data_IF_844189780014
#
_entry.id   IF_844189780014
#
_cell.length_a   1.000
_cell.length_b   1.000
_cell.length_c   1.000
_cell.angle_alpha   90.00
_cell.angle_beta   90.00
_cell.angle_gamma   90.00
#
_symmetry.space_group_name_H-M   'P 1'
#
loop_
_entity.id
_entity.type
_entity.pdbx_description
1 polymer ?
#
# COMPACT_ATOMS: atom_id res chain seq x y z
N UNK A 1 -30.82 50.95 16.20
CA UNK A 1 -29.66 50.45 16.87
C UNK A 1 -28.35 50.47 15.57
N UNK A 2 -27.23 50.25 15.57
CA UNK A 2 -26.28 50.64 14.40
C UNK A 2 -25.35 49.19 14.91
N UNK A 3 -25.32 48.41 14.07
CA UNK A 3 -24.49 47.79 14.70
C UNK A 3 -23.06 48.08 14.27
N UNK A 4 -22.00 47.23 15.28
CA UNK A 4 -20.92 47.73 15.86
C UNK A 4 -20.19 46.94 14.87
N UNK A 5 -18.83 47.64 14.16
CA UNK A 5 -18.06 47.17 13.05
C UNK A 5 -16.55 47.05 14.04
N UNK A 6 -15.87 45.80 14.35
CA UNK A 6 -14.28 46.04 14.53
C UNK A 6 -13.94 45.07 14.07
N UNK A 7 -12.71 45.27 14.28
CA UNK A 7 -11.37 44.20 13.54
C UNK A 7 -10.80 43.98 14.50
N UNK A 8 -10.43 42.64 14.59
CA UNK A 8 -9.41 41.28 15.66
C UNK A 8 -7.93 40.67 14.71
N UNK A 9 -7.03 40.13 15.01
CA UNK A 9 -6.21 39.62 14.73
C UNK A 9 -6.14 38.37 15.55
N UNK A 10 -6.20 37.45 14.83
CA UNK A 10 -6.23 36.01 15.58
C UNK A 10 -4.83 35.07 14.68
N UNK A 11 -3.72 34.58 15.41
CA UNK A 11 -3.28 33.57 14.78
C UNK A 11 -3.77 32.32 14.65
N UNK A 12 -3.80 31.63 13.90
CA UNK A 12 -4.23 30.38 13.31
C UNK A 12 -3.20 29.28 13.25
N UNK A 13 -3.41 28.21 12.88
CA UNK A 13 -2.22 26.99 12.79
C UNK A 13 -2.55 26.90 11.09
N UNK A 14 -1.16 26.69 10.35
CA UNK A 14 -1.58 26.21 8.91
C UNK A 14 -0.81 24.76 9.01
N UNK A 15 -2.20 23.83 8.94
CA UNK A 15 -1.56 22.90 8.82
C UNK A 15 -0.77 21.96 7.82
N UNK A 16 0.70 21.16 8.52
CA UNK A 16 1.83 20.49 7.22
C UNK A 16 1.04 19.50 6.55
N UNK A 17 1.76 19.73 5.60
CA UNK A 17 1.54 18.52 4.45
C UNK A 17 2.56 16.95 4.90
N UNK A 18 2.07 15.67 4.42
CA UNK A 18 3.01 14.81 4.62
C UNK A 18 3.34 14.44 2.83
N UNK A 19 4.69 13.92 2.48
CA UNK A 19 5.07 13.33 1.57
C UNK A 19 5.57 12.28 2.00
N UNK A 20 5.74 11.34 1.37
CA UNK A 20 6.34 9.76 0.96
C UNK A 20 7.73 9.71 0.10
N UNK A 21 8.50 9.84 0.48
CA UNK A 21 9.69 9.31 -0.59
C UNK A 21 10.46 7.83 -0.32
N UNK A 22 11.05 7.47 -1.24
CA UNK A 22 11.85 5.88 -1.59
C UNK A 22 12.84 5.79 -0.46
N UNK A 23 13.30 5.41 -0.44
CA UNK A 23 14.63 5.18 0.55
C UNK A 23 15.25 3.59 0.40
N UNK A 24 16.39 3.46 -0.32
CA UNK A 24 17.20 2.55 -0.45
C UNK A 24 17.83 1.66 0.62
N UNK A 25 17.83 2.09 2.03
CA UNK A 25 18.76 2.01 3.19
C UNK A 25 17.72 1.32 4.25
N UNK A 26 16.46 1.63 4.16
CA UNK A 26 15.75 1.47 4.93
C UNK A 26 14.33 0.18 4.55
N UNK A 27 14.91 -1.07 5.12
CA UNK A 27 14.18 -2.23 4.53
C UNK A 27 12.80 -2.48 4.50
N UNK A 28 12.96 -3.17 2.62
CA UNK A 28 11.23 -3.21 2.08
C UNK A 28 10.06 -2.96 3.21
N UNK A 29 8.88 -2.59 2.78
CA UNK A 29 7.83 -2.70 3.99
C UNK A 29 7.98 -1.93 5.33
N UNK A 30 9.15 -1.65 5.83
CA UNK A 30 9.15 -0.26 7.04
C UNK A 30 9.48 1.08 6.17
N UNK A 31 9.25 1.58 7.17
CA UNK A 31 8.90 3.27 7.38
C UNK A 31 9.45 3.85 8.59
N UNK A 32 10.15 4.87 7.91
CA UNK A 32 11.13 5.75 8.55
C UNK A 32 10.29 7.06 8.62
N UNK A 33 10.10 7.91 9.85
CA UNK A 33 10.75 9.76 9.39
C UNK A 33 12.32 10.22 8.81
N UNK A 34 11.68 10.75 8.17
CA UNK A 34 12.84 11.37 7.53
C UNK A 34 13.01 12.84 8.10
N UNK A 35 11.86 13.26 7.85
CA UNK A 35 11.68 14.71 8.17
C UNK A 35 10.62 14.70 8.92
N UNK A 36 10.21 15.86 10.45
CA UNK A 36 9.69 15.68 11.18
C UNK A 36 8.48 16.91 10.60
N UNK A 37 7.29 16.93 10.51
CA UNK A 37 6.23 17.87 10.10
C UNK A 37 5.95 19.06 11.06
N UNK A 38 6.19 19.99 10.35
CA UNK A 38 5.59 21.09 11.48
C UNK A 38 4.85 22.47 10.93
N UNK A 39 3.79 22.50 12.15
CA UNK A 39 2.48 23.58 11.32
C UNK A 39 2.82 24.29 11.75
N UNK A 40 2.67 25.34 10.66
CA UNK A 40 3.26 26.85 9.79
C UNK A 40 1.71 27.84 10.98
N UNK A 41 2.01 28.66 10.82
CA UNK A 41 1.34 30.18 11.46
C UNK A 41 0.65 30.93 10.19
N UNK A 42 -0.56 31.18 10.60
CA UNK A 42 -0.79 32.55 10.05
C UNK A 42 -1.36 33.49 11.09
N UNK A 43 -1.92 35.09 10.66
CA UNK A 43 -2.55 36.02 11.26
C UNK A 43 -3.44 36.05 10.43
N UNK A 44 -4.50 35.96 10.82
CA UNK A 44 -5.64 36.50 9.92
C UNK A 44 -6.62 37.43 10.68
N UNK A 45 -6.51 38.88 10.08
CA UNK A 45 -7.48 39.88 10.37
C UNK A 45 -8.90 39.33 9.86
N UNK A 46 -9.86 39.78 11.09
CA UNK A 46 -10.91 39.94 10.99
C UNK A 46 -12.22 41.09 10.93
N UNK A 47 -13.03 41.21 9.99
CA UNK A 47 -13.87 42.14 10.22
C UNK A 47 -15.17 41.39 11.13
N UNK A 48 -15.56 41.87 12.26
CA UNK A 48 -16.50 41.32 13.50
C UNK A 48 -17.56 41.97 13.56
N UNK A 49 -19.17 41.55 12.76
CA UNK A 49 -19.94 42.70 12.83
C UNK A 49 -20.83 42.26 14.19
N UNK A 50 -21.15 42.62 15.00
CA UNK A 50 -22.15 42.91 16.42
C UNK A 50 -23.01 43.23 16.66
N UNK A 51 -23.79 42.89 17.18
CA UNK A 51 -25.12 43.45 17.62
C UNK A 51 -25.47 43.35 18.98
N UNK A 52 -25.58 44.23 20.07
CA UNK A 52 -25.97 43.93 21.24
C UNK A 52 -24.79 43.48 22.06
N UNK A 53 -23.56 43.57 21.66
CA UNK A 53 -22.39 42.76 21.83
C UNK A 53 -22.11 41.29 21.75
N UNK A 54 -23.07 40.66 20.68
CA UNK A 54 -23.38 39.36 19.75
C UNK A 54 -22.63 39.58 18.76
N UNK A 55 -21.83 38.69 18.87
CA UNK A 55 -21.02 38.41 16.88
C UNK A 55 -22.05 38.15 16.17
N UNK A 56 -22.93 38.07 15.28
CA UNK A 56 -23.38 37.98 14.04
C UNK A 56 -23.14 37.79 12.93
N UNK A 57 -21.51 38.30 12.45
CA UNK A 57 -20.80 37.83 11.34
C UNK A 57 -19.24 37.95 11.42
N UNK A 58 -18.62 37.53 10.88
CA UNK A 58 -17.35 37.27 10.89
C UNK A 58 -16.52 37.18 9.25
N UNK A 59 -15.86 38.24 8.75
CA UNK A 59 -15.50 38.14 7.41
C UNK A 59 -14.06 38.63 7.56
N UNK A 60 -13.50 37.67 6.75
CA UNK A 60 -11.73 37.55 6.72
C UNK A 60 -11.18 39.28 5.61
N UNK A 61 -10.25 39.85 5.95
CA UNK A 61 -10.02 41.13 5.86
C UNK A 61 -8.71 40.53 5.18
N UNK A 62 -7.98 40.11 5.86
CA UNK A 62 -6.96 39.57 5.29
C UNK A 62 -6.11 38.59 5.93
N UNK A 63 -4.93 38.13 4.98
CA UNK A 63 -4.43 36.98 6.16
C UNK A 63 -2.68 36.50 5.32
N UNK A 64 -1.87 37.09 6.10
CA UNK A 64 -0.62 36.63 6.21
C UNK A 64 0.06 35.41 7.24
N UNK A 65 0.79 34.50 6.65
CA UNK A 65 1.57 33.76 6.56
C UNK A 65 2.93 34.39 7.76
N UNK A 66 2.71 34.03 8.78
CA UNK A 66 3.81 34.05 10.01
C UNK A 66 4.99 33.09 10.01
N UNK A 67 4.57 31.80 9.76
CA UNK A 67 5.55 30.90 9.68
C UNK A 67 4.94 29.89 8.72
N UNK A 68 5.59 29.27 7.51
CA UNK A 68 5.91 28.38 6.41
C UNK A 68 5.49 26.94 7.24
N UNK A 69 4.67 26.03 6.83
CA UNK A 69 4.34 24.67 7.24
C UNK A 69 5.83 24.04 6.60
N UNK A 70 6.24 23.10 7.37
CA UNK A 70 7.62 21.97 7.19
C UNK A 70 6.72 20.88 6.64
N UNK A 71 7.27 20.04 5.53
CA UNK A 71 6.35 18.85 5.14
C UNK A 71 7.07 17.97 5.78
N UNK A 72 5.99 16.99 6.39
CA UNK A 72 7.02 15.47 7.08
C UNK A 72 7.48 14.73 5.81
N UNK A 73 8.34 14.76 5.64
CA UNK A 73 8.72 13.14 4.93
C UNK A 73 9.17 12.09 5.72
N UNK A 74 7.81 11.28 4.85
CA UNK A 74 8.31 9.67 5.13
C UNK A 74 8.80 8.91 4.60
N UNK A 75 10.06 8.22 4.91
CA UNK A 75 10.56 7.41 4.17
C UNK A 75 10.34 5.79 4.25
N UNK A 76 9.88 5.42 2.75
CA UNK A 76 9.37 4.56 2.73
C UNK A 76 10.53 3.36 1.97
N UNK A 77 10.49 2.12 3.20
CA UNK A 77 12.01 1.20 2.65
C UNK A 77 12.05 0.71 1.54
N UNK A 78 13.10 0.51 0.54
CA UNK A 78 12.84 -0.07 -0.81
C UNK A 78 14.49 -0.94 -0.92
N UNK A 79 14.87 -1.01 0.30
CA UNK A 79 16.08 -2.43 0.64
C UNK A 79 15.91 -3.28 0.25
N UNK A 80 16.05 -4.06 -0.02
CA UNK A 80 15.64 -5.55 -0.73
C UNK A 80 16.54 -6.09 0.32
N UNK A 81 15.99 -6.64 1.17
CA UNK A 81 16.80 -7.69 2.03
C UNK A 81 16.51 -9.10 1.43
N UNK A 82 17.43 -10.01 0.28
CA UNK A 82 16.53 -10.78 -0.08
C UNK A 82 17.00 -12.18 0.90
N UNK A 83 16.28 -13.31 1.02
CA UNK A 83 15.71 -14.20 2.11
C UNK A 83 16.87 -14.87 2.09
N UNK A 84 17.96 -14.98 3.21
CA UNK A 84 19.25 -15.47 3.01
C UNK A 84 18.72 -17.13 2.86
N UNK A 85 19.38 -17.59 1.65
CA UNK A 85 19.09 -19.02 1.17
C UNK A 85 19.78 -19.86 2.18
N UNK A 86 19.37 -20.72 3.24
CA UNK A 86 20.20 -21.54 4.09
C UNK A 86 20.27 -22.54 3.02
N UNK A 87 22.06 -22.62 1.92
CA UNK A 87 22.32 -23.98 1.14
C UNK A 87 22.30 -25.20 2.24
N UNK A 88 21.42 -25.53 3.14
CA UNK A 88 21.37 -26.58 3.64
C UNK A 88 20.10 -26.70 4.67
N UNK A 89 19.10 -27.27 3.83
CA UNK A 89 18.21 -27.91 4.16
C UNK A 89 17.93 -28.91 3.08
N UNK A 90 17.38 -30.18 3.03
CA UNK A 90 16.82 -30.98 2.37
C UNK A 90 15.95 -30.66 1.40
N UNK A 91 15.62 -30.72 0.16
CA UNK A 91 14.45 -30.97 -0.31
C UNK A 91 13.10 -31.11 0.50
N UNK A 92 12.38 -29.91 0.93
CA UNK A 92 11.06 -30.06 1.03
C UNK A 92 10.03 -30.01 0.31
N UNK A 93 9.87 -31.26 0.07
CA UNK A 93 9.12 -31.94 -1.20
C UNK A 93 8.20 -31.14 -1.78
N UNK A 94 7.92 -31.75 -3.00
CA UNK A 94 6.50 -31.20 -3.79
C UNK A 94 6.45 -29.78 -4.36
N UNK A 95 6.77 -28.35 -3.83
CA UNK A 95 6.09 -26.99 -3.87
C UNK A 95 7.33 -26.44 -5.04
N UNK A 96 8.38 -27.17 -5.40
CA UNK A 96 9.96 -27.26 -6.42
C UNK A 96 9.10 -27.66 -7.49
N UNK A 97 8.88 -29.12 -7.01
CA UNK A 97 8.44 -29.68 -8.73
C UNK A 97 7.19 -29.23 -8.87
N UNK A 98 6.07 -28.76 -8.22
CA UNK A 98 5.21 -27.98 -9.11
C UNK A 98 5.33 -26.75 -9.29
N UNK A 99 6.07 -26.29 -8.80
CA UNK A 99 6.74 -24.82 -9.93
C UNK A 99 7.15 -25.09 -11.21
N UNK A 100 8.21 -26.39 -11.19
CA UNK A 100 8.80 -26.55 -12.39
C UNK A 100 8.30 -27.22 -13.22
N UNK A 101 7.01 -28.22 -13.17
CA UNK A 101 5.58 -28.39 -13.51
C UNK A 101 5.00 -27.29 -14.26
N UNK A 102 5.15 -26.50 -13.36
CA UNK A 102 4.08 -25.40 -13.96
C UNK A 102 4.65 -24.56 -14.85
N UNK A 103 6.48 -24.92 -15.17
CA UNK A 103 6.89 -23.96 -16.13
C UNK A 103 7.83 -22.34 -15.38
N UNK A 104 7.63 -22.45 -14.27
CA UNK A 104 8.24 -21.24 -13.52
C UNK A 104 9.64 -22.19 -13.41
N UNK A 105 10.51 -20.62 -13.57
CA UNK A 105 11.72 -20.88 -13.55
C UNK A 105 12.34 -20.88 -12.25
N UNK A 106 13.55 -21.34 -11.39
CA UNK A 106 14.13 -21.63 -10.35
C UNK A 106 14.36 -20.24 -9.86
N UNK A 107 14.37 -18.86 -10.53
CA UNK A 107 14.59 -18.05 -9.86
C UNK A 107 13.42 -17.22 -9.53
N UNK A 108 12.54 -17.28 -9.78
CA UNK A 108 11.54 -16.96 -9.80
C UNK A 108 10.42 -18.11 -8.16
N UNK A 109 11.07 -18.67 -7.87
CA UNK A 109 10.57 -19.63 -6.61
C UNK A 109 9.92 -19.16 -5.67
N UNK A 110 11.24 -18.30 -5.21
CA UNK A 110 11.42 -17.43 -3.95
C UNK A 110 10.59 -16.66 -3.86
N UNK A 111 9.76 -16.09 -5.05
CA UNK A 111 8.63 -15.46 -5.38
C UNK A 111 7.47 -15.45 -5.05
N UNK A 112 7.20 -16.99 -5.65
CA UNK A 112 6.05 -17.73 -6.16
C UNK A 112 5.72 -18.04 -4.48
N UNK A 113 6.55 -18.61 -3.97
CA UNK A 113 6.46 -19.33 -2.16
C UNK A 113 6.12 -18.12 -1.96
N UNK A 114 6.77 -17.17 -1.13
CA UNK A 114 6.06 -15.57 -0.82
C UNK A 114 4.74 -15.65 -0.77
N UNK A 115 3.99 -15.16 -2.57
CA UNK A 115 2.76 -15.04 -3.01
C UNK A 115 2.11 -16.16 -2.23
N UNK A 116 2.27 -17.26 -2.69
CA UNK A 116 1.04 -18.37 -2.51
C UNK A 116 1.27 -18.89 -1.12
N UNK A 117 2.03 -18.94 -0.22
CA UNK A 117 2.09 -18.57 1.20
C UNK A 117 1.44 -17.55 1.64
N UNK A 118 1.28 -16.56 1.36
CA UNK A 118 0.46 -15.61 2.19
C UNK A 118 -0.71 -15.55 1.24
N UNK A 119 -1.17 -15.88 0.22
CA UNK A 119 -2.88 -16.17 -0.39
C UNK A 119 -3.34 -17.29 -0.08
N UNK A 120 -2.97 -18.38 0.23
CA UNK A 120 -3.35 -19.53 0.71
C UNK A 120 -2.79 -20.75 1.61
N UNK A 121 -1.48 -20.12 2.18
CA UNK A 121 -0.44 -21.37 2.77
C UNK A 121 -0.65 -22.46 1.79
N UNK A 122 -0.08 -22.28 0.48
CA UNK A 122 -0.62 -23.65 -0.50
C UNK A 122 -1.44 -24.29 -0.28
N UNK A 123 -2.65 -24.27 0.12
CA UNK A 123 -4.00 -25.06 -0.46
C UNK A 123 -4.65 -24.84 -1.35
N UNK A 124 -4.48 -26.27 -2.28
CA UNK A 124 -4.88 -25.84 -3.71
C UNK A 124 -6.26 -25.55 -3.85
N UNK A 125 -7.19 -26.30 -2.82
CA UNK A 125 -8.78 -26.28 -2.18
C UNK A 125 -8.84 -24.84 -1.83
N UNK A 126 -8.06 -24.08 -1.19
CA UNK A 126 -8.55 -22.74 -0.24
C UNK A 126 -9.74 -21.85 -1.10
N UNK A 127 -10.37 -21.69 -0.29
CA UNK A 127 -11.93 -21.31 -0.57
C UNK A 127 -12.26 -19.94 0.28
N UNK A 128 -12.57 -18.80 0.07
CA UNK A 128 -12.78 -17.39 0.86
C UNK A 128 -14.09 -18.01 0.68
N UNK A 129 -14.99 -17.70 1.98
CA UNK A 129 -16.33 -18.32 1.88
C UNK A 129 -17.61 -16.53 1.78
N UNK A 130 -16.36 -15.61 1.90
CA UNK A 130 -17.10 -13.85 2.12
C UNK A 130 -17.20 -13.36 0.49
N UNK A 131 -15.66 -13.92 -0.08
CA UNK A 131 -14.99 -13.75 -1.01
C UNK A 131 -15.11 -13.76 -2.45
N UNK A 132 -15.33 -15.64 -3.07
CA UNK A 132 -15.35 -16.36 -3.45
C UNK A 132 -14.13 -16.55 -4.20
N UNK A 133 -13.01 -15.82 -3.61
CA UNK A 133 -11.49 -16.24 -4.08
C UNK A 133 -10.97 -18.16 -3.78
N UNK A 134 -10.63 -18.28 -4.60
CA UNK A 134 -10.13 -19.78 -4.73
C UNK A 134 -8.92 -19.99 -5.26
N UNK A 135 -8.07 -20.75 -4.73
CA UNK A 135 -7.19 -21.70 -4.96
C UNK A 135 -5.93 -21.32 -4.32
N UNK A 136 -4.48 -21.67 -5.15
CA UNK A 136 -3.04 -21.56 -5.09
C UNK A 136 -2.94 -19.39 -4.70
N UNK A 137 -3.53 -19.21 -6.06
CA UNK A 137 -3.40 -17.25 -6.12
C UNK A 137 -4.57 -16.42 -5.55
N UNK A 138 -5.78 -17.08 -4.61
CA UNK A 138 -6.78 -16.49 -4.00
C UNK A 138 -7.86 -16.13 -5.81
N UNK A 139 -7.98 -16.46 -7.01
CA UNK A 139 -8.64 -15.93 -8.06
C UNK A 139 -9.70 -15.97 -8.10
N UNK A 140 -10.56 -14.67 -8.37
CA UNK A 140 -11.88 -14.27 -8.24
C UNK A 140 -12.09 -13.40 -9.81
N UNK A 141 -13.55 -14.36 -10.58
CA UNK A 141 -13.77 -16.27 -9.98
C UNK A 141 -12.29 -16.70 -10.41
N UNK A 142 -12.94 -18.06 -9.17
CA UNK A 142 -12.26 -18.94 -9.82
C UNK A 142 -12.42 -19.45 -11.12
N UNK A 143 -12.90 -19.62 -11.90
CA UNK A 143 -13.51 -20.02 -13.68
C UNK A 143 -12.67 -19.24 -14.67
N UNK A 144 -11.52 -18.07 -14.06
CA UNK A 144 -10.81 -17.87 -14.79
C UNK A 144 -9.37 -18.66 -14.93
N UNK A 145 -9.46 -19.96 -14.38
CA UNK A 145 -8.24 -20.83 -14.37
C UNK A 145 -8.83 -21.73 -15.25
N UNK A 146 -9.78 -21.91 -15.77
CA UNK A 146 -10.27 -22.98 -16.75
C UNK A 146 -9.11 -22.77 -17.65
N UNK A 147 -8.99 -21.70 -18.40
CA UNK A 147 -8.31 -21.22 -19.53
C UNK A 147 -6.58 -22.08 -19.37
N UNK A 148 -5.80 -22.13 -18.06
CA UNK A 148 -4.80 -23.03 -17.73
C UNK A 148 -5.24 -24.67 -17.72
N UNK A 149 -6.76 -25.18 -17.77
CA UNK A 149 -6.76 -26.28 -17.76
C UNK A 149 -8.09 -26.76 -17.32
N UNK A 150 -8.86 -27.66 -17.60
CA UNK A 150 -10.65 -27.76 -16.84
C UNK A 150 -9.99 -28.84 -15.55
N UNK A 151 -9.27 -29.36 -14.75
CA UNK A 151 -8.94 -29.49 -13.89
C UNK A 151 -8.55 -28.07 -12.46
N UNK A 152 -8.62 -26.95 -12.78
CA UNK A 152 -8.26 -26.37 -12.27
C UNK A 152 -8.70 -26.01 -11.01
N UNK A 153 -9.70 -26.44 -10.25
CA UNK A 153 -9.70 -27.00 -9.24
C UNK A 153 -8.94 -27.35 -8.45
N UNK A 154 -8.87 -28.86 -8.71
CA UNK A 154 -7.88 -29.37 -7.89
C UNK A 154 -6.63 -29.72 -8.55
N UNK A 155 -6.36 -29.29 -9.03
CA UNK A 155 -4.77 -29.50 -9.69
C UNK A 155 -3.85 -28.46 -9.79
N UNK A 156 -3.04 -28.31 -8.59
CA UNK A 156 -2.11 -27.00 -8.32
C UNK A 156 -0.94 -26.73 -9.41
N UNK A 157 -0.63 -27.33 -10.61
CA UNK A 157 0.16 -27.06 -11.37
C UNK A 157 -0.83 -26.42 -12.75
N UNK A 158 -1.80 -26.49 -12.72
CA UNK A 158 -2.74 -26.06 -13.49
C UNK A 158 -3.03 -24.09 -12.50
N UNK A 159 -3.46 -24.36 -11.37
CA UNK A 159 -3.73 -22.85 -10.79
C UNK A 159 -2.08 -22.82 -11.12
N UNK A 160 -1.01 -22.93 -10.78
CA UNK A 160 0.05 -22.14 -10.72
C UNK A 160 0.59 -21.76 -12.39
N UNK A 161 -0.07 -22.16 -13.37
CA UNK A 161 0.18 -22.22 -15.14
C UNK A 161 -0.66 -20.98 -14.63
N UNK A 162 -1.69 -20.47 -14.35
CA UNK A 162 -2.51 -19.58 -14.58
C UNK A 162 -2.20 -18.33 -13.79
N UNK A 163 -1.57 -18.67 -12.24
CA UNK A 163 -1.54 -17.42 -11.13
C UNK A 163 0.02 -16.89 -12.16
N UNK A 164 1.00 -17.95 -12.96
CA UNK A 164 2.04 -17.02 -13.32
C UNK A 164 1.51 -16.34 -15.02
N UNK A 165 0.58 -16.30 -15.65
CA UNK A 165 -0.02 -16.05 -16.49
C UNK A 165 -0.75 -14.40 -16.32
N UNK A 166 -1.24 -14.52 -15.02
CA UNK A 166 -1.56 -13.25 -14.00
C UNK A 166 -0.44 -12.94 -13.86
N UNK A 167 1.24 -13.38 -13.35
CA UNK A 167 1.91 -12.56 -12.99
C UNK A 167 2.73 -11.44 -13.71
N UNK A 168 2.35 -12.22 -14.93
CA UNK A 168 3.30 -11.41 -16.49
C UNK A 168 2.52 -9.90 -16.17
N UNK A 169 1.04 -9.75 -15.18
CA UNK A 169 0.62 -8.38 -15.94
C UNK A 169 1.53 -7.47 -14.86
N UNK A 170 2.14 -7.88 -14.03
CA UNK A 170 3.21 -6.99 -13.41
C UNK A 170 4.63 -7.29 -13.55
N UNK A 171 4.80 -7.51 -14.99
CA UNK A 171 6.29 -8.12 -15.58
C UNK A 171 6.82 -9.52 -15.26
N UNK A 172 6.10 -10.34 -14.58
CA UNK A 172 6.28 -11.97 -13.95
C UNK A 172 6.13 -11.83 -12.83
N UNK A 173 6.53 -12.92 -11.73
CA UNK A 173 6.71 -13.19 -10.79
C UNK A 173 7.46 -11.76 -9.57
N UNK A 174 8.53 -11.57 -9.74
CA UNK A 174 8.86 -10.78 -9.23
C UNK A 174 8.77 -8.96 -9.58
N UNK A 175 7.67 -9.41 -10.46
CA UNK A 175 6.94 -7.61 -10.76
C UNK A 175 5.75 -7.68 -9.38
N UNK A 176 5.14 -8.99 -10.03
CA UNK A 176 3.95 -9.25 -8.80
C UNK A 176 4.24 -9.45 -7.46
N UNK A 177 5.63 -9.72 -6.82
CA UNK A 177 6.46 -9.62 -5.33
C UNK A 177 6.12 -8.20 -5.19
N UNK A 178 6.78 -7.40 -6.13
CA UNK A 178 6.89 -5.70 -6.03
C UNK A 178 5.38 -5.50 -5.89
N UNK A 179 4.27 -5.93 -6.43
CA UNK A 179 2.90 -5.13 -6.20
C UNK A 179 2.29 -5.90 -5.11
N UNK A 180 2.82 -6.57 -4.60
CA UNK A 180 2.35 -7.49 -3.35
C UNK A 180 2.93 -6.39 -2.18
N UNK A 181 4.15 -6.54 -1.88
CA UNK A 181 4.39 -5.40 -0.94
C UNK A 181 3.89 -3.93 -1.39
N UNK A 182 4.22 -3.63 -2.32
CA UNK A 182 3.34 -1.98 -2.21
C UNK A 182 2.14 -1.73 -1.74
N UNK A 183 0.73 -2.45 -2.06
CA UNK A 183 -0.59 -2.85 -2.39
C UNK A 183 -1.05 -3.76 -1.03
N UNK A 184 -0.04 -4.85 -0.80
CA UNK A 184 -0.96 -5.69 -0.50
C UNK A 184 -1.79 -6.99 -0.93
N UNK A 185 -1.48 -6.67 -1.96
CA UNK A 185 -1.97 -7.45 -3.31
C UNK A 185 -1.53 -7.64 -4.80
N UNK A 186 -1.76 -8.14 -5.33
CA UNK A 186 -1.11 -8.28 -6.75
C UNK A 186 -2.09 -9.18 -7.69
#
# INVERSE_FOLDING_TARGET
>A
NRPGVKTSVVTEAIAHGSESRNDADVEAGKTKIGTEGVDGQRAVVYEIIEENGVEISRKILQEVVLKEPVTEIVLRGTKIVAPKFSSTLTVSGDKAALMEAAGISESDYGFVDYIITKESQWRPGAANSYSGAYGLCQALPASKMATAGADYLTNPITQLKWCSGYASRYGGWAGAYKAWLAQGWW
#
